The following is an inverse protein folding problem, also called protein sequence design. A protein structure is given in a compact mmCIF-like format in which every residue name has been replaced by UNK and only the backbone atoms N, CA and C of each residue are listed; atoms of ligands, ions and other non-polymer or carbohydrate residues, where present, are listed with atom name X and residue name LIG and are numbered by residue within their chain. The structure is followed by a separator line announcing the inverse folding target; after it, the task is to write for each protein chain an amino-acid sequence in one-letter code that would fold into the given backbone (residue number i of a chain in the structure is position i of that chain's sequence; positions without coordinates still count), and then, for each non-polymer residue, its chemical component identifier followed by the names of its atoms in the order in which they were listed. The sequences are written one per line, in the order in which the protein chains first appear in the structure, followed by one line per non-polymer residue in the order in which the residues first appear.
data_IF_004782627422
#
_entry.id   IF_004782627422
#
_cell.length_a   1.000
_cell.length_b   1.000
_cell.length_c   1.000
_cell.angle_alpha   90.00
_cell.angle_beta   90.00
_cell.angle_gamma   90.00
#
_symmetry.space_group_name_H-M   'P 1'
#
loop_
_entity.id
_entity.type
_entity.pdbx_description
1 polymer ?
#
# COMPACT_ATOMS: atom_id res chain seq x y z
N UNK A 1 -58.61 2.91 37.17
CA UNK A 1 -58.80 2.37 35.60
C UNK A 1 -57.49 2.16 35.02
N UNK A 2 -56.61 1.40 34.77
CA UNK A 2 -55.44 1.76 33.81
C UNK A 2 -55.77 1.38 32.22
N UNK A 3 -55.42 2.28 31.80
CA UNK A 3 -55.31 1.76 30.10
C UNK A 3 -54.23 1.29 29.47
N UNK A 4 -54.95 0.01 28.93
CA UNK A 4 -53.54 -0.43 28.70
C UNK A 4 -53.37 -0.43 26.79
N UNK A 5 -52.47 0.28 26.49
CA UNK A 5 -52.05 1.08 25.57
C UNK A 5 -51.66 -0.04 24.48
N UNK A 6 -52.65 -0.42 23.82
CA UNK A 6 -52.23 -1.96 22.58
C UNK A 6 -50.82 -1.45 21.79
N UNK A 7 -49.59 -2.03 22.35
CA UNK A 7 -48.22 -1.95 20.89
C UNK A 7 -48.72 -2.71 20.06
N UNK A 8 -48.56 -1.78 18.83
CA UNK A 8 -48.71 -1.91 17.29
C UNK A 8 -47.77 -2.63 16.76
N UNK A 9 -47.68 -4.19 16.80
CA UNK A 9 -46.39 -4.92 16.23
C UNK A 9 -45.99 -4.27 15.09
N UNK A 10 -44.18 -4.32 14.59
CA UNK A 10 -44.31 -4.10 13.17
C UNK A 10 -44.58 -5.42 12.31
N UNK A 11 -45.50 -4.95 11.06
CA UNK A 11 -46.00 -6.33 10.06
C UNK A 11 -44.29 -7.09 8.98
N UNK A 12 -44.92 -8.47 9.14
CA UNK A 12 -43.64 -9.22 8.47
C UNK A 12 -43.82 -8.61 7.13
N UNK A 13 -44.20 -7.91 6.42
CA UNK A 13 -44.55 -7.68 4.78
C UNK A 13 -43.68 -6.42 4.89
N UNK A 14 -43.37 -5.34 5.87
CA UNK A 14 -42.52 -3.80 6.45
C UNK A 14 -41.47 -4.50 5.91
N UNK A 15 -40.35 -5.33 7.09
CA UNK A 15 -39.18 -6.37 7.49
C UNK A 15 -38.90 -6.92 5.84
N UNK A 16 -39.97 -7.44 5.05
CA UNK A 16 -39.73 -8.04 3.87
C UNK A 16 -38.77 -7.26 2.87
N UNK A 17 -40.12 -5.83 3.05
CA UNK A 17 -39.73 -5.02 2.29
C UNK A 17 -38.11 -3.84 2.44
N UNK A 18 -38.13 -4.06 3.39
CA UNK A 18 -36.52 -3.45 4.26
C UNK A 18 -35.28 -4.15 3.90
N UNK A 19 -35.29 -5.18 4.24
CA UNK A 19 -34.47 -6.36 3.79
C UNK A 19 -34.30 -6.63 2.02
N UNK A 20 -34.90 -6.21 1.32
CA UNK A 20 -35.31 -6.71 -0.53
C UNK A 20 -34.30 -5.05 -0.70
N UNK A 21 -34.72 -4.00 -0.78
CA UNK A 21 -34.30 -2.31 -0.72
C UNK A 21 -32.42 -2.55 -0.04
N UNK A 22 -32.46 -3.29 0.80
CA UNK A 22 -31.01 -2.99 1.75
C UNK A 22 -30.14 -4.06 0.89
N UNK A 23 -30.46 -5.53 -0.13
CA UNK A 23 -29.83 -6.23 -0.61
C UNK A 23 -29.59 -5.81 -1.86
N UNK A 24 -30.24 -4.76 -2.36
CA UNK A 24 -30.18 -4.08 -3.73
C UNK A 24 -29.22 -2.86 -3.42
N UNK A 25 -28.73 -2.00 -2.74
CA UNK A 25 -28.11 -1.33 -2.07
C UNK A 25 -26.53 -1.94 -1.67
N UNK A 26 -26.52 -2.87 -0.85
CA UNK A 26 -25.10 -3.36 -1.17
C UNK A 26 -24.98 -4.42 -2.02
N UNK A 27 -25.38 -4.73 -2.79
CA UNK A 27 -25.32 -5.21 -4.41
C UNK A 27 -24.03 -3.91 -4.69
N UNK A 28 -24.82 -2.95 -5.40
CA UNK A 28 -24.08 -1.69 -6.20
C UNK A 28 -22.67 -1.18 -4.89
N UNK A 29 -22.84 -1.84 -3.43
CA UNK A 29 -22.08 -0.66 -2.72
C UNK A 29 -20.50 -1.62 -2.76
N UNK A 30 -20.58 -2.69 -2.28
CA UNK A 30 -19.48 -3.61 -1.85
C UNK A 30 -18.56 -3.32 -3.04
N UNK A 31 -18.71 -3.04 -4.78
CA UNK A 31 -17.32 -3.16 -5.52
C UNK A 31 -17.01 -1.64 -5.66
N UNK A 32 -17.55 -0.67 -5.29
CA UNK A 32 -17.37 0.71 -5.38
C UNK A 32 -16.41 0.77 -4.29
N UNK A 33 -16.65 0.72 -3.11
CA UNK A 33 -16.23 0.82 -1.92
C UNK A 33 -14.78 0.25 -2.09
N UNK A 34 -14.76 -0.74 -2.08
CA UNK A 34 -13.29 -2.03 -2.32
C UNK A 34 -12.61 -1.22 -3.51
N UNK A 35 -12.77 -0.49 -4.13
CA UNK A 35 -12.08 0.15 -5.10
C UNK A 35 -11.61 1.68 -4.50
N UNK A 36 -12.57 2.26 -3.69
CA UNK A 36 -12.30 3.56 -3.56
C UNK A 36 -10.76 3.40 -2.25
N UNK A 37 -11.38 2.58 -1.61
CA UNK A 37 -10.18 1.96 -0.53
C UNK A 37 -9.20 1.05 -0.73
N UNK A 38 -9.01 0.89 -2.04
CA UNK A 38 -7.38 0.24 -2.32
C UNK A 38 -6.50 1.25 -2.99
N UNK A 39 -7.84 2.23 -3.44
CA UNK A 39 -7.38 3.61 -4.20
C UNK A 39 -6.62 4.46 -2.75
N UNK A 40 -7.47 4.79 -2.14
CA UNK A 40 -6.90 5.28 -0.84
C UNK A 40 -5.54 4.77 -0.21
N UNK A 41 -5.49 3.68 -0.16
CA UNK A 41 -4.59 2.94 0.10
C UNK A 41 -3.35 3.20 -0.56
N UNK A 42 -3.05 3.09 -1.75
CA UNK A 42 -2.65 3.09 -2.55
C UNK A 42 -1.82 4.89 -2.72
N UNK A 43 -3.12 5.62 -3.03
CA UNK A 43 -2.26 7.30 -2.49
C UNK A 43 -1.65 7.57 -1.46
N UNK A 44 -2.07 6.96 0.00
CA UNK A 44 -1.28 7.65 0.63
C UNK A 44 0.37 6.61 0.88
N UNK A 45 0.00 5.46 0.20
CA UNK A 45 1.87 5.11 0.13
C UNK A 45 2.66 5.89 -0.97
N UNK A 46 2.02 6.55 -1.83
CA UNK A 46 2.77 7.58 -2.96
C UNK A 46 2.41 8.98 -2.26
N UNK A 47 2.15 9.39 -0.94
CA UNK A 47 2.33 10.52 -0.25
C UNK A 47 3.15 10.39 0.42
N UNK A 48 3.39 8.97 1.36
CA UNK A 48 4.26 8.99 2.31
C UNK A 48 5.78 8.40 1.42
N UNK A 49 6.04 8.23 0.07
CA UNK A 49 7.64 8.17 -0.71
C UNK A 49 7.89 9.46 -0.96
N UNK A 50 6.82 10.33 -1.17
CA UNK A 50 6.75 11.67 -1.25
C UNK A 50 7.95 12.24 -0.16
N UNK A 51 7.02 12.38 1.17
CA UNK A 51 8.07 12.48 2.45
C UNK A 51 9.15 12.09 2.49
N UNK A 52 8.97 10.76 2.40
CA UNK A 52 11.06 9.99 2.39
C UNK A 52 11.95 10.57 1.22
N UNK A 53 11.56 10.41 0.07
CA UNK A 53 12.38 11.61 -1.01
C UNK A 53 12.99 12.62 -0.60
N UNK A 54 11.77 13.60 -0.07
CA UNK A 54 12.03 14.58 0.63
C UNK A 54 12.78 15.38 1.71
N UNK A 55 12.81 13.57 2.56
CA UNK A 55 13.47 13.93 4.26
C UNK A 55 15.04 13.39 3.85
N UNK A 56 15.25 12.51 2.71
CA UNK A 56 16.11 11.71 1.85
C UNK A 56 17.14 13.66 1.26
N UNK A 57 16.32 13.81 0.73
CA UNK A 57 17.10 15.14 0.04
C UNK A 57 17.15 16.58 1.33
N UNK A 58 16.64 16.92 2.09
CA UNK A 58 16.72 17.40 3.15
C UNK A 58 18.07 17.38 3.85
N UNK A 59 17.97 15.62 3.87
CA UNK A 59 19.34 15.13 4.83
C UNK A 59 20.59 15.52 3.69
N UNK A 60 20.71 15.24 2.60
CA UNK A 60 21.75 14.99 2.04
C UNK A 60 21.93 16.62 1.55
N UNK A 61 21.22 17.68 1.84
CA UNK A 61 21.58 19.18 1.14
C UNK A 61 22.28 19.30 2.89
N UNK A 62 22.13 18.94 3.86
CA UNK A 62 22.69 19.80 5.27
C UNK A 62 24.03 18.84 5.77
N UNK A 63 24.05 17.58 5.25
CA UNK A 63 25.07 16.62 5.84
C UNK A 63 26.48 16.73 4.90
N UNK A 64 26.94 16.23 6.11
CA UNK A 64 28.93 16.21 5.04
C UNK A 64 29.08 15.01 4.30
N UNK A 65 28.07 14.11 5.10
CA UNK A 65 28.44 12.77 4.35
C UNK A 65 26.90 12.29 3.47
N UNK A 66 26.54 12.75 2.37
CA UNK A 66 25.15 12.27 1.65
C UNK A 66 25.10 11.00 1.62
N UNK A 67 24.01 10.63 1.93
CA UNK A 67 23.40 9.27 1.32
C UNK A 67 23.58 8.90 -0.25
N UNK A 68 24.55 8.74 -0.45
CA UNK A 68 24.79 8.87 -1.62
C UNK A 68 23.91 8.04 -3.02
N UNK A 69 23.14 8.37 -3.82
CA UNK A 69 22.10 8.10 -4.94
C UNK A 69 22.30 7.95 -6.17
N UNK A 70 22.49 7.49 -7.06
CA UNK A 70 22.73 7.77 -8.34
C UNK A 70 21.39 7.03 -9.41
N UNK A 71 20.87 8.07 -9.45
CA UNK A 71 19.93 8.38 -10.60
C UNK A 71 20.66 7.91 -12.33
N UNK A 72 20.55 7.17 -13.17
CA UNK A 72 21.47 6.99 -14.00
C UNK A 72 20.22 7.03 -15.13
N UNK A 73 20.27 8.26 -16.14
CA UNK A 73 19.16 8.13 -17.13
C UNK A 73 19.07 6.78 -18.10
N UNK A 74 20.09 6.09 -18.01
CA UNK A 74 19.94 4.81 -18.76
C UNK A 74 19.79 3.85 -18.29
N UNK A 75 18.77 3.44 -17.02
CA UNK A 75 18.12 2.43 -16.73
C UNK A 75 19.16 1.63 -15.56
N UNK A 76 20.47 1.85 -15.56
CA UNK A 76 21.67 0.98 -14.69
C UNK A 76 22.03 1.55 -13.73
N UNK A 77 21.90 1.88 -12.76
CA UNK A 77 22.83 2.30 -11.94
C UNK A 77 23.26 1.18 -10.67
N UNK A 78 24.38 1.23 -10.41
CA UNK A 78 24.85 0.73 -8.69
C UNK A 78 23.52 1.04 -7.57
N UNK A 79 22.61 0.18 -7.74
CA UNK A 79 22.13 0.33 -6.64
C UNK A 79 22.32 -0.15 -5.07
N UNK A 80 22.47 0.80 -4.42
CA UNK A 80 22.51 0.49 -2.96
C UNK A 80 20.68 1.09 -2.57
N UNK A 81 20.80 -0.45 -2.79
CA UNK A 81 19.19 -0.73 -2.56
C UNK A 81 18.94 -0.32 -0.61
N UNK A 82 19.24 0.49 -0.09
CA UNK A 82 18.81 0.65 1.34
C UNK A 82 17.50 0.81 1.70
N UNK A 83 16.84 -0.41 2.22
CA UNK A 83 15.62 -0.26 2.89
C UNK A 83 15.27 1.79 3.80
N UNK A 84 14.32 2.16 3.34
CA UNK A 84 13.91 3.39 3.62
C UNK A 84 13.64 3.72 5.13
N UNK A 85 13.25 2.52 5.66
CA UNK A 85 13.22 2.27 7.42
C UNK A 85 14.69 1.55 7.60
N UNK A 86 15.41 1.66 7.04
CA UNK A 86 16.95 1.11 7.72
C UNK A 86 18.19 2.34 7.62
N UNK A 87 17.39 3.59 7.47
CA UNK A 87 18.32 4.66 7.23
C UNK A 87 18.21 5.70 9.00
N UNK A 88 18.99 4.92 9.53
CA UNK A 88 18.79 5.07 10.91
C UNK A 88 18.97 7.20 11.33
N UNK A 89 19.49 7.84 10.33
CA UNK A 89 19.57 9.19 10.21
C UNK A 89 18.85 10.06 10.27
N UNK A 90 17.38 9.28 9.59
CA UNK A 90 16.15 9.88 8.71
C UNK A 90 15.38 9.34 9.82
N UNK A 91 15.31 7.93 9.98
CA UNK A 91 14.13 7.39 10.85
C UNK A 91 14.52 7.91 12.51
N UNK A 92 13.78 8.49 13.02
CA UNK A 92 13.91 8.62 14.70
C UNK A 92 14.57 9.74 15.21
N UNK A 93 14.85 10.58 14.06
CA UNK A 93 15.65 12.26 14.52
C UNK A 93 14.28 13.27 14.04
N UNK A 94 13.47 13.49 14.37
CA UNK A 94 12.17 14.27 14.21
C UNK A 94 11.96 14.20 12.13
N UNK A 95 12.77 14.05 11.53
CA UNK A 95 12.65 14.13 9.62
C UNK A 95 11.15 13.08 9.41
N UNK A 96 11.60 11.84 9.93
CA UNK A 96 11.00 10.62 9.27
C UNK A 96 10.17 10.32 10.65
N UNK A 97 9.12 9.96 10.78
CA UNK A 97 8.35 8.93 11.95
C UNK A 97 8.24 7.71 11.35
N UNK A 98 8.51 6.29 12.87
CA UNK A 98 8.43 5.18 11.99
C UNK A 98 7.28 4.79 12.06
N UNK A 99 6.15 5.38 12.78
CA UNK A 99 4.82 4.94 12.29
C UNK A 99 4.38 5.85 10.79
N UNK A 100 4.73 6.84 10.55
CA UNK A 100 4.39 7.22 9.18
C UNK A 100 4.69 6.06 8.26
N UNK A 101 6.06 5.69 8.52
CA UNK A 101 6.26 4.96 7.33
C UNK A 101 6.43 4.04 7.17
N UNK A 102 5.45 3.02 8.39
CA UNK A 102 5.54 1.27 8.57
C UNK A 102 4.64 1.00 7.17
N UNK A 103 3.63 1.41 6.60
CA UNK A 103 3.09 1.14 5.24
C UNK A 103 3.64 0.99 4.27
N UNK A 104 5.34 1.68 3.99
CA UNK A 104 6.25 1.38 2.86
C UNK A 104 6.87 0.30 3.22
N UNK A 105 7.12 -0.87 4.15
CA UNK A 105 7.22 -2.32 4.35
C UNK A 105 8.73 -2.05 3.65
N UNK A 106 9.10 -3.25 2.71
CA UNK A 106 10.15 -3.65 2.16
C UNK A 106 10.65 -2.17 0.81
N UNK A 107 10.10 -1.30 0.57
CA UNK A 107 10.15 -0.15 0.03
C UNK A 107 11.45 0.27 -0.23
N UNK A 108 12.08 0.42 -1.58
CA UNK A 108 13.21 1.02 -1.56
C UNK A 108 13.50 2.68 -1.92
N UNK A 109 14.71 3.23 -1.71
CA UNK A 109 14.50 4.16 -1.89
C UNK A 109 14.58 4.74 -3.50
N UNK A 110 15.12 3.67 -4.28
CA UNK A 110 14.87 3.65 -5.44
C UNK A 110 13.68 3.89 -6.65
N UNK A 111 12.66 2.88 -5.77
CA UNK A 111 11.12 2.91 -5.76
C UNK A 111 10.48 4.12 -5.33
N UNK A 112 10.55 5.06 -4.08
CA UNK A 112 10.11 5.67 -3.66
C UNK A 112 10.28 7.57 -4.43
N UNK A 113 11.61 7.27 -4.80
CA UNK A 113 12.08 8.02 -6.06
C UNK A 113 10.89 7.98 -7.43
N UNK A 114 11.30 7.12 -8.20
CA UNK A 114 10.84 6.48 -9.03
C UNK A 114 8.80 6.52 -9.45
N UNK A 115 8.45 6.62 -8.39
CA UNK A 115 7.11 6.65 -7.58
C UNK A 115 6.73 8.53 -7.82
N UNK A 116 7.92 8.95 -7.06
CA UNK A 116 7.44 10.54 -7.41
C UNK A 116 7.52 11.49 -8.69
N UNK A 117 8.42 10.68 -9.38
CA UNK A 117 8.81 11.29 -10.55
C UNK A 117 7.46 10.91 -11.89
N UNK A 118 6.54 9.62 -11.37
CA UNK A 118 5.88 8.80 -12.48
C UNK A 118 4.27 9.69 -11.93
N UNK A 119 3.78 10.50 -13.08
CA UNK A 119 2.60 11.25 -12.81
C UNK A 119 1.24 9.73 -12.77
N UNK A 120 1.47 8.53 -12.99
CA UNK A 120 0.89 7.40 -13.05
C UNK A 120 0.97 6.69 -11.93
N UNK A 121 1.58 6.79 -11.12
CA UNK A 121 2.29 5.86 -9.95
C UNK A 121 1.25 5.34 -9.20
N UNK A 122 0.25 5.79 -9.01
CA UNK A 122 -1.04 4.59 -8.61
C UNK A 122 -1.86 3.50 -9.59
N UNK A 123 -1.34 3.48 -11.04
CA UNK A 123 -1.63 2.61 -11.46
C UNK A 123 -0.53 1.24 -11.70
N UNK A 124 0.67 1.65 -11.27
CA UNK A 124 1.61 0.99 -10.94
C UNK A 124 1.88 0.65 -9.49
N UNK A 125 1.61 0.90 -9.09
CA UNK A 125 1.53 0.43 -7.52
C UNK A 125 0.55 -0.80 -7.20
N UNK A 126 1.53 -2.23 -6.84
CA UNK A 126 0.83 -3.22 -5.84
C UNK A 126 0.75 -2.85 -3.93
N UNK A 127 -0.17 -3.36 -3.45
CA UNK A 127 -0.27 -2.71 -2.20
C UNK A 127 -0.80 -4.56 -1.88
N UNK A 128 -0.26 -5.14 -0.59
CA UNK A 128 -1.11 -5.89 -0.05
C UNK A 128 -2.44 -6.17 0.95
N UNK A 129 -2.95 -6.58 0.57
CA UNK A 129 -4.61 -7.05 1.47
C UNK A 129 -4.68 -5.53 2.67
N UNK A 130 -3.62 -5.42 3.86
CA UNK A 130 -3.54 -4.89 4.72
C UNK A 130 -2.81 -3.43 4.70
N UNK A 131 -2.35 -2.79 3.30
CA UNK A 131 -2.40 -1.53 2.84
C UNK A 131 -0.63 -1.37 2.84
N UNK A 132 0.19 -2.37 3.02
CA UNK A 132 1.48 -2.05 3.12
C UNK A 132 1.93 -2.04 1.42
N UNK A 133 2.70 -1.52 1.49
CA UNK A 133 3.71 -1.61 0.03
C UNK A 133 3.97 -2.88 -0.69
N UNK A 134 4.06 -3.22 -1.88
CA UNK A 134 4.67 -4.69 -2.24
C UNK A 134 5.50 -4.85 -3.33
N UNK A 135 4.78 -3.87 -4.30
CA UNK A 135 5.65 -3.35 -5.38
C UNK A 135 5.32 -2.25 -6.38
N UNK A 136 6.76 -2.06 -6.68
CA UNK A 136 6.22 -0.80 -7.82
C UNK A 136 6.44 -1.26 -9.52
N UNK A 137 5.89 -1.11 -10.50
CA UNK A 137 5.75 -1.57 -12.09
C UNK A 137 6.20 -2.47 -12.23
N UNK A 138 5.40 -3.36 -13.48
CA UNK A 138 5.52 -4.92 -13.32
C UNK A 138 6.68 -5.35 -14.48
N UNK A 139 7.56 -5.41 -13.51
CA UNK A 139 8.67 -6.57 -13.99
C UNK A 139 8.28 -7.60 -15.08
N UNK A 140 8.28 -7.23 -16.10
CA UNK A 140 7.80 -8.47 -16.86
C UNK A 140 8.52 -9.83 -16.98
N UNK A 141 8.25 -10.71 -15.81
CA UNK A 141 8.47 -12.16 -16.38
C UNK A 141 6.75 -12.72 -16.63
N UNK A 142 6.70 -12.91 -17.88
CA UNK A 142 6.05 -13.60 -18.82
C UNK A 142 7.06 -15.14 -18.61
N UNK A 143 6.84 -15.60 -18.26
CA UNK A 143 6.96 -17.50 -18.17
C UNK A 143 6.36 -18.21 -16.87
N UNK A 144 5.47 -19.10 -17.43
CA UNK A 144 4.65 -20.51 -17.07
C UNK A 144 4.53 -20.62 -15.71
N UNK A 145 3.42 -21.37 -14.79
CA UNK A 145 2.61 -21.80 -15.01
C UNK A 145 1.62 -22.42 -14.29
N UNK A 146 0.06 -22.56 -14.62
CA UNK A 146 -1.09 -23.49 -14.21
C UNK A 146 -0.54 -24.29 -12.55
N UNK A 147 -1.25 -24.88 -11.48
CA UNK A 147 -1.06 -25.34 -10.63
C UNK A 147 -0.83 -25.22 -9.27
N UNK A 148 -0.94 -24.88 -8.43
CA UNK A 148 -2.41 -25.92 -7.77
C UNK A 148 -2.51 -25.13 -6.26
N UNK A 149 -4.34 -25.04 -6.07
CA UNK A 149 -4.67 -25.97 -4.80
C UNK A 149 -4.19 -25.77 -3.71
N UNK A 150 -5.72 -25.96 -3.07
CA UNK A 150 -5.59 -25.35 -1.99
C UNK A 150 -4.38 -26.08 -0.79
N UNK A 151 -4.58 -25.04 0.58
CA UNK A 151 -4.14 -25.46 1.91
C UNK A 151 -2.53 -24.93 2.02
N UNK A 152 -1.81 -24.15 3.28
CA UNK A 152 -0.42 -24.68 3.51
C UNK A 152 0.59 -23.24 3.83
N UNK A 153 0.79 -23.42 4.94
CA UNK A 153 2.02 -22.01 5.43
C UNK A 153 3.04 -23.09 4.67
N UNK A 154 3.75 -21.76 3.96
CA UNK A 154 4.85 -22.12 3.69
C UNK A 154 6.04 -20.81 3.33
N UNK A 155 6.74 -20.12 4.31
CA UNK A 155 7.45 -19.42 3.98
C UNK A 155 8.60 -18.82 2.61
N UNK A 156 8.01 -17.99 2.03
CA UNK A 156 9.00 -17.32 0.74
C UNK A 156 10.21 -16.78 1.09
N UNK A 157 10.92 -17.37 1.16
CA UNK A 157 12.30 -17.93 1.03
C UNK A 157 13.23 -16.92 0.16
N UNK A 158 13.67 -15.78 0.60
CA UNK A 158 14.26 -14.88 -0.63
C UNK A 158 15.38 -15.48 -0.89
N UNK A 159 15.50 -15.12 -2.08
CA UNK A 159 17.02 -15.95 -3.03
C UNK A 159 17.81 -14.54 -2.79
N UNK A 160 18.70 -15.15 -2.32
CA UNK A 160 20.16 -14.58 -1.85
C UNK A 160 20.90 -14.90 -3.34
N UNK A 161 21.10 -13.52 -4.40
CA UNK A 161 22.04 -14.00 -5.19
C UNK A 161 23.62 -13.54 -4.75
N UNK A 162 24.22 -15.53 -5.10
CA UNK A 162 25.48 -14.95 -4.54
C UNK A 162 25.91 -14.58 -6.06
N UNK A 163 27.31 -13.32 -5.30
CA UNK A 163 28.07 -13.17 -6.41
C UNK A 163 29.51 -13.04 -6.53
N UNK A 164 29.69 -14.04 -7.63
CA UNK A 164 31.11 -14.69 -7.87
C UNK A 164 32.54 -13.66 -8.26
#
# INVERSE_FOLDING_TARGET
MKLNKKKKGFTLIELMAVIAIVAILAAVLVPTVSGYINRSKKSAIVTQARTVVNAVESYNATSENPLIETLTDSGELPISTTLVSALPSIVGTDILDLNAISKLGNMTLAEAKAINFDSDAIKNLKIYPDGVFARYKELRVAAHTELVGEEGSEQAKYPVTNIK
#
